data_IF_322331744635
#
_entry.id   IF_322331744635
#
_cell.length_a   1.000
_cell.length_b   1.000
_cell.length_c   1.000
_cell.angle_alpha   90.00
_cell.angle_beta   90.00
_cell.angle_gamma   90.00
#
_symmetry.space_group_name_H-M   'P 1'
#
loop_
_entity.id
_entity.type
_entity.pdbx_description
1 polymer ?
#
# COMPACT_ATOMS: atom_id res chain seq x y z
N UNK A 1 -21.67 27.38 45.95
CA UNK A 1 -20.98 27.13 46.65
C UNK A 1 -20.32 25.64 46.14
N UNK A 2 -19.52 25.09 45.55
CA UNK A 2 -18.69 24.02 45.08
C UNK A 2 -17.58 24.09 45.71
N UNK A 3 -16.88 22.84 46.71
CA UNK A 3 -15.47 22.90 47.07
C UNK A 3 -14.49 23.37 46.31
N UNK A 4 -13.73 24.20 47.25
CA UNK A 4 -12.37 24.70 46.87
C UNK A 4 -11.29 23.49 46.64
N UNK A 5 -10.50 23.35 45.98
CA UNK A 5 -9.26 22.28 45.36
C UNK A 5 -8.03 23.32 45.51
N UNK A 6 -7.25 22.76 46.82
CA UNK A 6 -5.69 23.85 46.86
C UNK A 6 -5.16 23.30 45.79
N UNK A 7 -4.32 24.63 45.66
CA UNK A 7 -3.24 24.49 44.47
C UNK A 7 -2.19 23.78 45.03
N UNK A 8 -1.41 22.73 44.62
CA UNK A 8 0.16 22.34 44.37
C UNK A 8 0.54 22.95 44.23
N UNK A 9 1.57 23.34 44.68
CA UNK A 9 2.89 24.54 43.71
C UNK A 9 4.00 23.14 43.84
N UNK A 10 4.31 23.10 42.58
CA UNK A 10 5.43 22.51 42.00
C UNK A 10 6.40 23.19 40.71
N UNK A 11 7.36 23.92 41.66
CA UNK A 11 8.35 24.33 41.47
C UNK A 11 9.22 23.34 41.17
N UNK A 12 9.59 23.28 40.27
CA UNK A 12 10.92 22.34 39.64
C UNK A 12 11.72 23.00 38.12
N UNK A 13 12.68 23.67 38.84
CA UNK A 13 13.45 24.27 37.35
C UNK A 13 14.40 22.52 37.09
N UNK A 14 14.16 22.37 35.93
CA UNK A 14 15.11 21.29 35.21
C UNK A 14 15.33 22.28 33.86
N UNK A 15 16.29 22.80 33.54
CA UNK A 15 17.05 23.13 31.91
C UNK A 15 17.89 21.36 32.29
N UNK A 16 17.31 21.16 31.17
CA UNK A 16 18.74 20.25 30.85
C UNK A 16 18.04 20.38 28.94
N UNK A 17 19.12 20.93 28.36
CA UNK A 17 19.53 21.16 26.57
C UNK A 17 19.68 19.44 26.33
N UNK A 18 19.08 19.15 26.19
CA UNK A 18 19.07 17.56 24.67
C UNK A 18 19.23 18.63 23.47
N UNK A 19 20.48 18.65 22.96
CA UNK A 19 20.96 18.99 21.90
C UNK A 19 20.19 17.46 20.91
N UNK A 20 19.56 17.92 20.17
CA UNK A 20 19.26 17.01 18.80
C UNK A 20 20.23 16.96 17.68
N UNK A 21 21.19 16.04 17.23
CA UNK A 21 21.97 15.86 16.57
C UNK A 21 21.48 14.47 15.85
N UNK A 22 20.70 14.26 15.35
CA UNK A 22 20.60 13.02 14.17
C UNK A 22 19.20 12.91 13.28
N UNK A 23 18.81 13.69 12.75
CA UNK A 23 17.84 13.76 12.00
C UNK A 23 18.46 13.67 10.46
N UNK A 24 19.34 14.45 10.57
CA UNK A 24 19.81 14.77 8.80
C UNK A 24 20.78 13.87 7.94
N UNK A 25 19.95 12.56 8.24
CA UNK A 25 20.93 11.15 7.37
C UNK A 25 20.18 10.42 6.47
N UNK A 26 18.40 10.84 6.55
CA UNK A 26 18.06 9.32 6.15
C UNK A 26 16.82 9.87 5.34
N UNK A 27 16.60 11.33 5.02
CA UNK A 27 15.71 11.72 3.96
C UNK A 27 16.18 12.21 2.82
N UNK A 28 17.97 12.23 2.92
CA UNK A 28 18.33 12.56 1.69
C UNK A 28 19.00 11.24 0.80
N UNK A 29 18.80 9.63 0.71
CA UNK A 29 18.61 8.85 0.40
C UNK A 29 17.50 8.24 -0.39
N UNK A 30 16.26 8.88 -0.25
CA UNK A 30 14.94 8.88 -0.64
C UNK A 30 14.77 9.71 -1.98
N UNK A 31 14.97 10.68 -1.62
CA UNK A 31 14.36 11.95 -2.74
C UNK A 31 15.89 11.85 -3.64
N UNK A 32 16.50 11.09 -3.57
CA UNK A 32 17.79 11.22 -4.75
C UNK A 32 17.29 10.00 -5.99
N UNK A 33 16.02 9.22 -5.57
CA UNK A 33 15.84 8.27 -7.17
C UNK A 33 14.24 8.63 -7.48
N UNK A 34 13.69 9.86 -7.34
CA UNK A 34 12.35 10.30 -7.69
C UNK A 34 12.62 11.71 -8.34
N UNK A 35 13.92 12.32 -8.64
CA UNK A 35 13.68 13.51 -9.09
C UNK A 35 14.49 14.08 -10.58
N UNK A 36 14.44 12.89 -11.35
CA UNK A 36 15.30 12.64 -12.57
C UNK A 36 14.24 12.34 -13.62
N UNK A 37 13.11 12.74 -13.70
CA UNK A 37 11.95 12.77 -14.74
C UNK A 37 11.18 14.09 -14.75
N UNK A 38 11.84 15.18 -14.91
CA UNK A 38 11.20 15.72 -15.77
C UNK A 38 10.91 15.92 -16.86
N UNK A 39 9.09 15.53 -17.11
CA UNK A 39 8.69 14.81 -17.63
C UNK A 39 8.16 16.34 -18.74
N UNK A 40 8.98 16.75 -19.62
CA UNK A 40 8.69 17.57 -21.15
C UNK A 40 7.73 16.66 -21.43
N UNK A 41 5.73 17.94 -20.91
CA UNK A 41 4.84 17.93 -21.73
C UNK A 41 5.45 17.77 -22.86
N UNK A 42 5.05 16.90 -24.05
CA UNK A 42 5.30 17.25 -25.74
C UNK A 42 4.02 18.32 -25.68
N UNK A 43 4.16 19.78 -25.94
CA UNK A 43 3.75 20.79 -26.46
C UNK A 43 1.95 20.57 -27.66
N UNK A 44 1.30 20.62 -27.44
CA UNK A 44 0.17 20.14 -27.97
C UNK A 44 0.49 20.11 -29.81
N UNK A 45 0.36 19.56 -30.39
CA UNK A 45 0.50 19.47 -32.15
C UNK A 45 -0.80 20.40 -32.63
N UNK A 46 0.15 21.71 -33.48
CA UNK A 46 -1.12 22.63 -33.71
C UNK A 46 -2.41 21.82 -34.47
N UNK A 47 -3.44 22.03 -34.81
CA UNK A 47 -4.81 22.07 -35.29
C UNK A 47 -4.74 21.74 -37.10
N UNK A 48 -5.19 20.46 -37.24
CA UNK A 48 -5.11 20.25 -38.85
C UNK A 48 -6.14 20.69 -39.58
N UNK A 49 -5.77 21.62 -40.03
CA UNK A 49 -6.29 22.88 -40.98
C UNK A 49 -5.38 22.71 -42.35
N UNK A 50 -5.33 21.40 -43.01
CA UNK A 50 -5.22 21.63 -44.18
C UNK A 50 -6.11 20.73 -45.04
N UNK A 51 -7.02 21.54 -45.69
CA UNK A 51 -7.90 21.61 -47.23
C UNK A 51 -7.37 20.49 -48.20
N UNK A 52 -8.01 19.60 -48.68
CA UNK A 52 -7.31 18.97 -49.66
C UNK A 52 -7.71 19.39 -51.03
N UNK A 53 -6.43 20.13 -51.19
CA UNK A 53 -6.75 20.83 -53.11
C UNK A 53 -7.65 19.64 -53.89
N UNK A 54 -8.39 20.27 -54.30
CA UNK A 54 -9.40 19.60 -55.31
C UNK A 54 -8.24 19.22 -56.73
N UNK A 55 -8.16 18.07 -57.10
CA UNK A 55 -7.66 17.17 -58.58
C UNK A 55 -8.92 16.89 -58.99
N UNK A 56 -9.64 17.46 -60.07
CA UNK A 56 -10.59 17.02 -61.27
C UNK A 56 -10.42 15.31 -61.34
N UNK A 57 -11.08 14.53 -60.59
CA UNK A 57 -11.22 13.29 -61.24
C UNK A 57 -11.88 12.97 -62.93
N UNK A 58 -11.68 12.50 -63.64
CA UNK A 58 -12.34 11.99 -64.87
C UNK A 58 -13.35 11.51 -64.85
N UNK A 59 -14.07 11.60 -65.87
CA UNK A 59 -15.87 11.32 -65.97
C UNK A 59 -16.36 9.92 -65.52
N UNK A 60 -16.62 9.59 -64.87
CA UNK A 60 -16.91 8.29 -64.11
C UNK A 60 -18.00 7.37 -64.66
N UNK A 61 -16.81 6.38 -65.43
CA UNK A 61 -18.33 5.30 -66.19
C UNK A 61 -19.37 4.54 -65.07
N UNK A 62 -20.30 4.83 -65.19
CA UNK A 62 -21.46 4.37 -63.88
C UNK A 62 -21.06 2.94 -64.12
N UNK A 63 -20.48 2.07 -62.97
CA UNK A 63 -20.22 0.78 -62.78
C UNK A 63 -21.07 1.07 -62.25
N UNK A 64 -22.43 -0.03 -62.42
CA UNK A 64 -23.45 -0.48 -61.43
C UNK A 64 -23.33 -0.73 -60.25
N UNK A 65 -23.81 -0.10 -59.17
CA UNK A 65 -23.27 -0.34 -57.54
C UNK A 65 -23.08 -1.72 -57.49
N UNK A 66 -22.34 -2.14 -56.77
CA UNK A 66 -22.16 -3.58 -55.87
C UNK A 66 -23.48 -4.63 -55.68
N UNK A 67 -23.67 -5.45 -55.94
CA UNK A 67 -25.06 -6.14 -55.04
C UNK A 67 -24.77 -5.88 -53.43
N UNK A 68 -25.69 -5.89 -52.98
CA UNK A 68 -26.06 -5.34 -51.26
C UNK A 68 -25.60 -6.72 -50.47
N UNK A 69 -24.59 -6.70 -49.81
CA UNK A 69 -23.76 -7.31 -49.17
C UNK A 69 -24.88 -8.37 -48.48
N UNK A 70 -24.16 -9.48 -47.89
CA UNK A 70 -25.38 -10.11 -46.56
C UNK A 70 -25.37 -9.40 -45.56
N UNK A 71 -24.75 -8.97 -44.80
CA UNK A 71 -25.00 -7.73 -44.09
C UNK A 71 -25.95 -6.61 -43.86
N UNK A 72 -26.08 -5.99 -45.06
CA UNK A 72 -26.77 -5.08 -45.58
C UNK A 72 -28.09 -5.58 -45.87
N UNK A 73 -28.46 -6.76 -46.01
CA UNK A 73 -29.78 -7.47 -46.04
C UNK A 73 -30.36 -7.94 -45.67
N UNK A 74 -29.56 -8.61 -44.40
CA UNK A 74 -29.92 -8.53 -43.12
C UNK A 74 -30.14 -7.40 -42.28
N UNK A 75 -29.42 -6.58 -42.33
CA UNK A 75 -29.57 -5.19 -41.56
C UNK A 75 -31.13 -4.46 -42.15
N UNK A 76 -31.14 -4.31 -43.28
CA UNK A 76 -32.98 -4.02 -44.16
C UNK A 76 -33.75 -4.69 -43.35
N UNK A 77 -33.77 -6.25 -43.71
CA UNK A 77 -34.58 -7.02 -43.18
C UNK A 77 -34.77 -7.16 -41.65
N UNK A 78 -33.93 -6.79 -40.80
CA UNK A 78 -34.16 -6.42 -39.59
C UNK A 78 -34.35 -4.62 -38.74
N UNK A 79 -34.16 -4.38 -39.68
CA UNK A 79 -34.97 -2.61 -39.79
C UNK A 79 -36.37 -2.88 -40.55
N UNK A 80 -37.17 -3.84 -41.03
CA UNK A 80 -38.19 -3.76 -41.40
C UNK A 80 -39.15 -4.22 -40.50
N UNK A 81 -38.46 -5.08 -39.67
CA UNK A 81 -38.91 -5.57 -38.36
C UNK A 81 -39.13 -5.09 -37.15
N UNK A 82 -37.93 -4.12 -37.14
CA UNK A 82 -37.89 -2.91 -36.13
C UNK A 82 -38.48 -1.67 -35.75
N UNK A 83 -39.13 -1.38 -37.41
CA UNK A 83 -39.98 0.03 -37.70
C UNK A 83 -40.99 -0.70 -37.74
N UNK A 84 -41.54 -2.08 -38.03
CA UNK A 84 -42.99 -2.59 -37.25
C UNK A 84 -43.30 -2.72 -36.18
N UNK A 85 -42.37 -1.62 -34.94
CA UNK A 85 -42.70 -2.34 -33.98
C UNK A 85 -43.26 -0.75 -33.27
N UNK A 86 -44.79 -0.70 -33.72
CA UNK A 86 -46.00 0.46 -33.38
C UNK A 86 -46.09 0.26 -31.52
N UNK A 87 -46.62 1.40 -30.91
CA UNK A 87 -47.07 1.48 -29.80
C UNK A 87 -48.62 1.06 -29.65
N UNK A 88 -49.72 0.46 -30.46
CA UNK A 88 -50.39 -0.37 -29.93
C UNK A 88 -50.28 -1.58 -29.99
N UNK A 89 -48.79 -2.57 -29.86
CA UNK A 89 -48.35 -3.93 -30.13
C UNK A 89 -48.36 -4.34 -28.35
N UNK A 90 -49.22 -5.66 -28.51
CA UNK A 90 -49.22 -6.20 -26.88
C UNK A 90 -47.64 -6.31 -26.83
N UNK A 91 -46.96 -6.51 -25.35
CA UNK A 91 -46.02 -6.20 -24.53
C UNK A 91 -45.36 -8.03 -25.30
N UNK A 92 -45.84 -9.02 -25.37
CA UNK A 92 -45.32 -9.76 -26.49
C UNK A 92 -44.97 -9.80 -27.00
N UNK A 93 -45.86 -9.48 -28.29
CA UNK A 93 -45.58 -9.74 -29.90
C UNK A 93 -44.47 -8.40 -30.00
N UNK A 94 -44.58 -6.94 -29.10
CA UNK A 94 -43.34 -6.66 -29.00
C UNK A 94 -42.00 -6.99 -29.07
N UNK A 95 -41.97 -7.68 -27.67
CA UNK A 95 -40.62 -7.91 -27.41
C UNK A 95 -40.37 -9.09 -28.27
N UNK A 96 -40.81 -9.90 -29.15
CA UNK A 96 -40.75 -11.23 -29.62
C UNK A 96 -40.31 -10.48 -30.96
N UNK A 97 -41.09 -9.64 -31.78
CA UNK A 97 -40.65 -8.60 -33.09
C UNK A 97 -38.86 -8.27 -32.49
N UNK A 98 -38.96 -7.51 -31.33
CA UNK A 98 -37.64 -7.04 -31.09
C UNK A 98 -36.37 -7.80 -30.98
N UNK A 99 -36.87 -9.03 -30.16
CA UNK A 99 -35.69 -9.85 -30.24
C UNK A 99 -35.38 -10.97 -31.49
N UNK A 100 -36.19 -11.18 -32.80
CA UNK A 100 -36.43 -11.04 -33.94
C UNK A 100 -35.16 -10.37 -35.26
N UNK A 101 -35.77 -8.76 -34.76
CA UNK A 101 -34.66 -7.34 -35.07
C UNK A 101 -33.15 -7.91 -34.51
N UNK A 102 -33.05 -8.37 -33.42
CA UNK A 102 -31.62 -8.23 -32.73
C UNK A 102 -31.40 -9.33 -33.57
N UNK A 103 -32.08 -10.77 -33.63
CA UNK A 103 -31.09 -12.19 -34.30
C UNK A 103 -30.60 -11.94 -35.63
N UNK A 104 -31.51 -10.44 -36.72
CA UNK A 104 -30.85 -10.47 -37.97
C UNK A 104 -29.80 -9.51 -37.83
N UNK A 105 -29.90 -8.25 -36.73
CA UNK A 105 -28.57 -7.60 -36.59
C UNK A 105 -27.12 -8.31 -36.22
N UNK A 106 -27.58 -9.33 -34.96
CA UNK A 106 -26.33 -10.63 -34.90
C UNK A 106 -25.51 -11.02 -36.02
N UNK A 107 -26.91 -11.93 -36.93
CA UNK A 107 -26.17 -12.63 -38.11
C UNK A 107 -25.66 -11.11 -39.08
N UNK A 108 -25.96 -10.23 -39.05
CA UNK A 108 -25.95 -9.22 -40.08
C UNK A 108 -23.85 -8.61 -39.37
N UNK A 109 -23.50 -8.84 -38.45
CA UNK A 109 -22.60 -8.49 -37.41
C UNK A 109 -22.03 -9.74 -37.92
N UNK A 110 -22.14 -11.13 -37.75
CA UNK A 110 -20.96 -12.09 -38.08
C UNK A 110 -21.21 -12.23 -39.38
N UNK A 111 -21.45 -11.92 -40.51
CA UNK A 111 -21.40 -11.91 -42.08
C UNK A 111 -20.82 -10.57 -42.68
N UNK A 112 -20.62 -9.43 -41.53
CA UNK A 112 -19.88 -8.10 -42.20
C UNK A 112 -18.39 -8.43 -42.52
N UNK A 113 -18.36 -7.65 -43.84
CA UNK A 113 -17.26 -8.27 -44.71
C UNK A 113 -15.77 -6.46 -44.52
N UNK A 114 -16.06 -5.61 -43.63
CA UNK A 114 -15.23 -4.65 -43.40
C UNK A 114 -16.09 -3.96 -42.32
N UNK A 115 -15.01 -2.91 -41.77
CA UNK A 115 -15.24 -1.98 -40.75
C UNK A 115 -16.94 -1.25 -40.59
N UNK A 116 -16.91 -0.70 -42.38
CA UNK A 116 -18.23 -0.02 -42.21
C UNK A 116 -19.55 -0.65 -42.09
N UNK A 117 -19.66 -2.42 -42.60
CA UNK A 117 -20.73 -2.91 -42.53
C UNK A 117 -20.94 -2.93 -40.98
N UNK A 118 -19.73 -3.55 -40.34
CA UNK A 118 -19.86 -3.93 -38.51
C UNK A 118 -20.21 -2.57 -37.79
N UNK A 119 -19.49 -1.72 -37.99
CA UNK A 119 -19.74 0.05 -37.20
C UNK A 119 -21.29 -0.73 -37.39
N UNK A 120 -21.73 -0.06 -38.82
CA UNK A 120 -23.17 0.03 -38.93
C UNK A 120 -24.18 -1.42 -38.29
N UNK A 121 -23.96 -2.55 -37.84
CA UNK A 121 -25.01 -3.33 -38.23
C UNK A 121 -25.27 -3.32 -36.30
N UNK A 122 -23.43 -3.44 -35.66
CA UNK A 122 -23.42 -2.92 -33.84
C UNK A 122 -24.55 -1.46 -33.62
N UNK A 123 -24.22 -0.49 -34.40
CA UNK A 123 -25.38 0.14 -34.51
C UNK A 123 -26.77 -0.26 -33.88
N UNK A 124 -27.41 -0.88 -34.88
CA UNK A 124 -28.05 -1.32 -35.03
C UNK A 124 -29.02 -2.46 -34.08
N UNK A 125 -27.74 -3.40 -33.40
CA UNK A 125 -27.44 -3.76 -32.34
C UNK A 125 -28.16 -3.41 -31.49
N UNK A 126 -26.87 -2.57 -30.97
CA UNK A 126 -27.52 -1.55 -29.39
C UNK A 126 -28.79 -0.57 -29.71
N UNK A 127 -29.05 -0.12 -30.46
CA UNK A 127 -30.43 0.86 -30.42
C UNK A 127 -31.47 -0.58 -30.40
N UNK A 128 -31.70 -1.75 -31.05
CA UNK A 128 -32.96 -2.80 -30.49
C UNK A 128 -32.57 -2.77 -28.99
N UNK A 129 -31.17 -3.64 -28.59
CA UNK A 129 -30.90 -3.54 -27.50
C UNK A 129 -32.06 -3.04 -26.13
N UNK A 130 -31.33 -1.73 -26.42
CA UNK A 130 -31.62 -0.38 -25.67
C UNK A 130 -33.31 -0.25 -25.81
N UNK A 131 -33.47 -0.21 -27.14
CA UNK A 131 -35.23 -0.11 -26.89
C UNK A 131 -35.47 -1.65 -25.66
N UNK A 132 -34.98 -2.85 -26.12
CA UNK A 132 -35.46 -3.87 -25.21
C UNK A 132 -35.26 -3.61 -23.75
N UNK A 133 -34.29 -3.27 -23.25
CA UNK A 133 -34.23 -2.59 -21.66
C UNK A 133 -35.05 -2.05 -21.38
N UNK A 134 -35.53 -0.68 -21.90
CA UNK A 134 -36.59 0.54 -21.72
C UNK A 134 -37.34 -0.26 -21.31
N UNK A 135 -37.82 -1.58 -21.84
CA UNK A 135 -39.51 -2.20 -22.00
C UNK A 135 -39.49 -3.18 -20.70
N UNK A 136 -38.07 -4.15 -20.71
CA UNK A 136 -37.98 -5.16 -19.85
C UNK A 136 -38.67 -4.64 -18.03
N UNK A 137 -39.30 -5.39 -17.73
CA UNK A 137 -40.11 -5.57 -16.11
C UNK A 137 -38.99 -5.42 -15.37
N UNK A 138 -37.99 -6.61 -15.34
CA UNK A 138 -37.40 -6.84 -14.11
C UNK A 138 -36.22 -5.73 -14.57
N UNK A 139 -35.24 -5.87 -13.03
CA UNK A 139 -34.25 -4.87 -12.69
C UNK A 139 -33.07 -5.38 -13.47
N UNK A 140 -32.65 -7.05 -13.83
CA UNK A 140 -31.96 -7.79 -13.91
C UNK A 140 -31.73 -7.79 -15.54
N UNK A 141 -32.83 -8.23 -16.09
CA UNK A 141 -32.76 -8.36 -17.90
C UNK A 141 -32.78 -6.86 -18.29
N UNK A 142 -33.09 -6.16 -17.47
CA UNK A 142 -32.92 -4.65 -18.06
C UNK A 142 -31.62 -4.07 -18.14
N UNK A 143 -30.52 -4.24 -16.88
CA UNK A 143 -29.73 -4.27 -16.94
C UNK A 143 -28.32 -5.12 -17.78
N UNK A 144 -28.62 -6.40 -17.71
CA UNK A 144 -28.68 -7.38 -18.75
C UNK A 144 -28.39 -6.40 -20.22
N UNK A 145 -29.11 -6.21 -21.25
CA UNK A 145 -29.52 -5.50 -22.16
C UNK A 145 -29.14 -4.09 -22.26
N UNK A 146 -28.78 -3.14 -21.23
CA UNK A 146 -27.76 -2.16 -21.28
C UNK A 146 -26.67 -2.55 -21.31
N UNK A 147 -26.10 -3.38 -21.06
CA UNK A 147 -24.53 -3.79 -21.04
C UNK A 147 -24.64 -4.31 -22.45
N UNK A 148 -25.61 -4.96 -23.25
CA UNK A 148 -25.27 -5.41 -24.34
C UNK A 148 -25.39 -4.34 -25.07
N UNK A 149 -26.43 -3.92 -24.69
CA UNK A 149 -26.48 -2.36 -25.85
C UNK A 149 -25.04 -1.42 -25.91
N UNK A 150 -24.22 -0.86 -24.23
CA UNK A 150 -23.17 0.08 -24.09
C UNK A 150 -22.09 -0.99 -24.87
N UNK A 151 -22.47 -2.42 -24.70
CA UNK A 151 -21.31 -2.77 -25.69
C UNK A 151 -21.32 -2.59 -27.55
N UNK A 152 -22.26 -2.87 -27.41
CA UNK A 152 -22.31 -2.76 -29.59
C UNK A 152 -22.27 -1.29 -29.50
N UNK A 153 -22.88 -0.63 -28.87
CA UNK A 153 -22.39 1.06 -29.38
C UNK A 153 -21.53 1.40 -29.22
N UNK A 154 -20.43 0.92 -28.23
CA UNK A 154 -18.56 1.12 -28.01
C UNK A 154 -18.38 0.33 -28.95
N UNK A 155 -19.00 -0.75 -29.43
CA UNK A 155 -17.86 -1.44 -30.56
C UNK A 155 -18.33 -0.70 -31.90
N UNK A 156 -19.44 -0.38 -31.73
CA UNK A 156 -19.76 0.71 -33.58
C UNK A 156 -19.02 1.80 -33.60
N UNK A 157 -18.98 2.70 -32.27
CA UNK A 157 -18.10 3.93 -32.28
C UNK A 157 -16.73 3.62 -32.35
N UNK A 158 -16.13 2.40 -31.94
CA UNK A 158 -14.56 2.41 -32.06
C UNK A 158 -14.44 1.95 -33.56
N UNK A 159 -15.04 1.01 -33.98
CA UNK A 159 -14.70 0.70 -35.51
C UNK A 159 -15.30 2.15 -36.72
N UNK A 160 -16.54 2.60 -36.27
CA UNK A 160 -16.80 3.58 -36.64
C UNK A 160 -16.01 4.77 -37.15
N UNK A 161 -15.08 5.07 -36.06
CA UNK A 161 -14.07 6.46 -36.02
C UNK A 161 -12.94 6.08 -37.20
N UNK A 162 -13.01 5.05 -37.63
CA UNK A 162 -11.87 4.80 -38.83
C UNK A 162 -12.39 5.15 -40.73
N UNK A 163 -14.32 4.53 -40.31
CA UNK A 163 -14.86 4.53 -41.70
C UNK A 163 -15.99 5.36 -41.95
N UNK A 164 -16.81 6.15 -40.87
CA UNK A 164 -17.74 7.17 -40.58
C UNK A 164 -17.60 8.63 -40.47
N UNK A 165 -18.87 9.08 -41.04
CA UNK A 165 -18.26 10.51 -40.68
C UNK A 165 -18.46 10.68 -39.42
N UNK A 166 -18.15 12.57 -39.00
CA UNK A 166 -18.31 12.77 -37.52
C UNK A 166 -19.43 12.86 -37.06
N UNK A 167 -20.37 13.43 -37.67
CA UNK A 167 -21.61 13.24 -37.19
C UNK A 167 -22.21 11.78 -36.90
N UNK A 168 -21.63 11.35 -37.93
CA UNK A 168 -22.42 9.69 -36.98
C UNK A 168 -21.85 9.07 -35.93
N UNK A 169 -20.59 9.36 -35.47
CA UNK A 169 -19.70 9.07 -34.57
C UNK A 169 -19.72 9.46 -33.53
N UNK A 170 -20.60 10.82 -33.84
CA UNK A 170 -21.16 11.72 -32.71
C UNK A 170 -22.47 11.54 -32.13
N UNK A 171 -23.56 10.97 -32.40
CA UNK A 171 -24.59 10.53 -32.48
C UNK A 171 -24.89 9.45 -31.79
N UNK A 172 -23.47 8.47 -32.09
CA UNK A 172 -23.53 7.15 -31.43
C UNK A 172 -23.17 7.66 -30.07
N UNK A 173 -21.93 8.37 -29.81
CA UNK A 173 -21.53 8.76 -28.21
C UNK A 173 -22.42 9.38 -27.47
N UNK A 174 -23.33 10.50 -28.05
CA UNK A 174 -24.61 10.80 -27.19
C UNK A 174 -25.57 9.95 -26.70
N UNK A 175 -25.37 8.93 -27.49
CA UNK A 175 -27.05 7.51 -27.57
C UNK A 175 -26.10 6.67 -26.65
N UNK A 176 -24.68 6.21 -26.77
CA UNK A 176 -23.68 5.70 -25.56
C UNK A 176 -23.51 6.46 -24.61
N UNK A 177 -23.74 7.46 -23.89
CA UNK A 177 -23.90 8.69 -22.87
C UNK A 177 -25.10 8.37 -22.47
N UNK A 178 -26.29 8.46 -23.16
CA UNK A 178 -27.59 8.67 -22.77
C UNK A 178 -27.60 6.86 -21.98
N UNK A 179 -27.28 6.18 -22.69
CA UNK A 179 -27.28 4.87 -22.59
C UNK A 179 -26.96 4.34 -21.02
N UNK A 180 -25.13 4.97 -21.06
CA UNK A 180 -24.39 4.79 -19.68
C UNK A 180 -25.75 5.81 -18.56
N UNK A 181 -26.33 6.35 -18.73
CA UNK A 181 -26.76 7.53 -17.99
C UNK A 181 -28.35 6.93 -17.32
N UNK A 182 -28.99 6.08 -18.40
CA UNK A 182 -29.96 4.86 -18.17
C UNK A 182 -29.59 3.88 -16.92
N UNK A 183 -28.59 3.17 -17.38
CA UNK A 183 -28.01 2.12 -16.57
C UNK A 183 -27.34 2.48 -15.12
N UNK A 184 -27.03 4.02 -14.89
CA UNK A 184 -26.75 4.38 -13.50
C UNK A 184 -27.84 4.76 -13.02
N UNK A 185 -28.80 5.35 -13.33
CA UNK A 185 -30.31 5.77 -12.74
C UNK A 185 -31.20 4.56 -12.69
N UNK A 186 -31.04 2.64 -13.26
CA UNK A 186 -31.62 2.51 -12.97
C UNK A 186 -30.93 1.07 -11.54
N UNK A 187 -29.03 1.45 -11.10
CA UNK A 187 -28.74 0.69 -10.27
C UNK A 187 -29.59 0.95 -9.06
N UNK A 188 -30.20 0.40 -8.25
CA UNK A 188 -30.15 0.04 -6.94
C UNK A 188 -29.00 0.88 -5.65
N UNK A 189 -29.52 2.51 -5.40
CA UNK A 189 -27.76 2.65 -4.63
C UNK A 189 -28.46 2.55 -2.87
N UNK A 190 -29.17 1.37 -2.28
CA UNK A 190 -29.15 0.59 -1.09
C UNK A 190 -28.57 -0.41 -0.50
N UNK A 191 -28.08 -0.75 -1.78
CA UNK A 191 -27.05 -2.25 -2.19
C UNK A 191 -25.30 -1.65 -2.65
N UNK A 192 -24.11 -1.52 -1.68
CA UNK A 192 -22.74 -1.38 -2.57
C UNK A 192 -22.94 -2.81 -3.13
N UNK A 193 -23.13 -3.96 -2.54
CA UNK A 193 -22.67 -5.15 -3.44
C UNK A 193 -23.16 -5.49 -4.96
N UNK A 194 -24.23 -4.80 -5.34
CA UNK A 194 -25.38 -5.17 -6.49
C UNK A 194 -24.47 -3.76 -7.01
N UNK A 195 -24.32 -2.80 -6.72
CA UNK A 195 -24.15 -1.74 -7.51
C UNK A 195 -22.26 -2.09 -7.92
N UNK A 196 -21.59 -2.68 -7.38
CA UNK A 196 -19.85 -2.68 -7.63
C UNK A 196 -20.11 -3.83 -8.50
N UNK A 197 -21.01 -4.94 -8.16
CA UNK A 197 -21.17 -6.20 -9.64
C UNK A 197 -21.84 -5.26 -10.87
N UNK A 198 -22.15 -4.58 -11.07
CA UNK A 198 -22.77 -3.91 -12.14
C UNK A 198 -22.16 -2.97 -13.17
N UNK A 199 -21.29 -2.34 -12.10
CA UNK A 199 -20.25 -1.66 -12.72
C UNK A 199 -18.98 -2.17 -12.92
N UNK A 200 -18.57 -3.55 -12.52
CA UNK A 200 -17.49 -4.02 -12.95
C UNK A 200 -18.32 -5.09 -14.86
N UNK A 201 -19.67 -5.54 -14.60
CA UNK A 201 -20.35 -5.89 -15.90
C UNK A 201 -19.87 -4.94 -16.86
N UNK A 202 -20.53 -3.34 -16.23
CA UNK A 202 -20.33 -2.11 -17.11
C UNK A 202 -19.21 -1.87 -17.98
N UNK A 203 -17.96 -2.12 -17.33
CA UNK A 203 -16.16 -2.31 -17.57
C UNK A 203 -15.80 -3.00 -18.33
N UNK A 204 -16.42 -4.61 -18.16
CA UNK A 204 -16.31 -5.82 -18.98
C UNK A 204 -16.93 -5.64 -20.08
N UNK A 205 -18.15 -5.02 -20.22
CA UNK A 205 -18.99 -5.14 -21.65
C UNK A 205 -18.40 -3.88 -22.39
N UNK A 206 -17.77 -2.62 -21.74
CA UNK A 206 -17.01 -1.82 -22.93
C UNK A 206 -16.31 -2.60 -23.74
N UNK A 207 -16.26 -1.87 -24.92
CA UNK A 207 -15.45 -2.85 -26.20
C UNK A 207 -13.89 -2.34 -25.86
N UNK A 208 -12.99 -3.42 -26.28
CA UNK A 208 -11.88 -3.46 -26.66
C UNK A 208 -11.18 -2.17 -27.75
N UNK A 209 -12.78 -2.03 -28.84
CA UNK A 209 -12.45 -1.39 -29.91
C UNK A 209 -12.56 0.27 -29.41
N UNK A 210 -12.89 0.25 -28.20
CA UNK A 210 -13.30 1.89 -27.83
C UNK A 210 -11.95 2.05 -26.62
N UNK A 211 -10.64 2.00 -26.45
CA UNK A 211 -9.78 1.57 -25.37
C UNK A 211 -10.11 2.70 -23.85
N UNK A 212 -10.31 4.08 -24.80
CA UNK A 212 -10.36 5.17 -23.91
C UNK A 212 -11.90 5.12 -23.21
N UNK A 213 -12.75 5.06 -23.29
CA UNK A 213 -14.14 4.35 -22.61
C UNK A 213 -14.03 2.99 -21.46
N UNK A 214 -13.52 2.27 -22.36
CA UNK A 214 -13.03 1.24 -21.26
C UNK A 214 -12.43 1.47 -19.90
N UNK A 215 -10.92 2.29 -20.60
CA UNK A 215 -10.46 2.71 -18.90
C UNK A 215 -11.30 3.68 -18.13
N UNK A 216 -12.09 4.49 -18.63
CA UNK A 216 -13.00 5.22 -17.61
C UNK A 216 -13.64 4.14 -16.96
N UNK A 217 -14.45 3.00 -17.54
CA UNK A 217 -15.17 2.32 -17.15
C UNK A 217 -14.84 1.92 -15.95
N UNK A 218 -13.81 1.04 -16.11
CA UNK A 218 -13.09 0.57 -14.74
C UNK A 218 -12.34 1.86 -13.89
N UNK A 219 -11.76 2.88 -14.12
CA UNK A 219 -11.52 4.11 -13.70
C UNK A 219 -12.90 4.05 -12.48
N UNK A 220 -13.88 4.35 -12.44
CA UNK A 220 -15.23 4.59 -12.18
C UNK A 220 -15.36 3.26 -11.59
N UNK A 221 -15.46 1.80 -11.65
CA UNK A 221 -15.36 0.92 -10.40
C UNK A 221 -14.67 1.29 -9.51
N UNK A 222 -13.29 1.26 -9.90
CA UNK A 222 -12.08 1.76 -8.74
C UNK A 222 -12.39 2.82 -8.28
N UNK A 223 -12.96 3.90 -8.24
CA UNK A 223 -13.57 4.99 -7.07
C UNK A 223 -14.37 4.61 -6.51
N UNK A 224 -15.19 4.17 -6.94
CA UNK A 224 -16.37 3.48 -6.28
C UNK A 224 -15.51 2.64 -5.39
N UNK A 225 -15.30 1.75 -5.86
CA UNK A 225 -14.86 0.54 -4.60
C UNK A 225 -13.81 1.31 -3.57
N UNK A 226 -12.84 1.75 -3.81
CA UNK A 226 -11.96 3.21 -2.77
C UNK A 226 -13.10 3.82 -1.43
N UNK A 227 -14.23 4.12 -2.74
CA UNK A 227 -15.41 5.18 -1.97
C UNK A 227 -16.16 4.25 -0.73
N UNK A 228 -16.48 3.35 -0.85
CA UNK A 228 -16.97 2.37 -0.12
C UNK A 228 -16.00 1.88 1.07
N UNK A 229 -14.46 1.44 0.79
CA UNK A 229 -13.90 1.76 2.02
C UNK A 229 -13.86 2.95 2.40
N UNK A 230 -13.47 4.30 2.20
CA UNK A 230 -13.39 4.71 3.15
C UNK A 230 -14.58 5.68 3.96
N UNK A 231 -15.61 4.99 3.40
CA UNK A 231 -16.93 5.28 4.46
C UNK A 231 -16.87 4.47 5.39
N UNK A 232 -16.00 3.15 6.07
CA UNK A 232 -16.20 2.72 6.39
C UNK A 232 -14.91 2.28 7.19
N UNK A 233 -13.74 3.51 7.02
CA UNK A 233 -12.14 3.44 7.98
C UNK A 233 -12.50 3.94 9.44
N UNK A 234 -13.35 4.69 9.64
CA UNK A 234 -13.33 5.02 10.95
C UNK A 234 -13.74 4.21 11.90
N UNK A 235 -15.08 3.45 11.24
CA UNK A 235 -15.76 1.89 11.47
C UNK A 235 -15.07 1.02 11.88
N UNK A 236 -14.99 0.90 10.80
CA UNK A 236 -14.44 -0.60 10.60
C UNK A 236 -13.02 -0.85 9.65
N UNK A 237 -12.20 -0.71 10.00
CA UNK A 237 -10.66 -0.83 9.55
C UNK A 237 -10.65 -1.60 9.19
N UNK A 238 -10.82 -3.20 9.37
CA UNK A 238 -10.54 -4.34 9.13
C UNK A 238 -11.57 -4.11 7.16
N UNK A 239 -12.94 -3.84 7.36
CA UNK A 239 -13.62 -3.65 5.99
C UNK A 239 -12.97 -2.93 5.23
N UNK A 240 -12.70 -1.34 5.56
CA UNK A 240 -11.75 -0.81 4.23
C UNK A 240 -10.66 -1.21 4.25
N UNK A 241 -9.62 -2.23 4.89
CA UNK A 241 -8.57 -2.74 4.07
C UNK A 241 -8.84 -3.75 3.01
N UNK A 242 -10.14 -5.01 2.97
CA UNK A 242 -10.96 -5.11 2.08
C UNK A 242 -11.02 -4.68 0.75
N UNK A 243 -12.30 -3.31 1.12
CA UNK A 243 -11.67 -2.08 0.02
C UNK A 243 -10.71 -2.05 -1.01
N UNK A 244 -10.14 -1.44 -0.01
CA UNK A 244 -8.61 -1.13 -0.52
C UNK A 244 -7.97 -2.47 -1.75
N UNK A 245 -7.87 -3.45 -0.88
CA UNK A 245 -7.19 -4.63 -1.62
C UNK A 245 -8.42 -5.28 -3.48
N UNK A 246 -9.63 -5.04 -2.27
CA UNK A 246 -10.49 -4.89 -4.12
C UNK A 246 -10.48 -3.82 -5.27
N UNK A 247 -9.52 -2.76 -4.40
CA UNK A 247 -9.89 -1.43 -5.38
C UNK A 247 -8.73 -1.84 -6.32
N UNK A 248 -7.01 -2.37 -6.28
CA UNK A 248 -6.36 -3.13 -6.76
C UNK A 248 -7.05 -3.34 -7.99
N UNK A 249 -7.08 -4.33 -8.35
CA UNK A 249 -7.68 -4.99 -9.72
C UNK A 249 -8.40 -3.73 -10.64
N UNK A 250 -9.33 -3.14 -9.80
CA UNK A 250 -10.19 -2.03 -11.27
C UNK A 250 -8.96 -1.16 -11.74
N UNK A 251 -8.27 -0.68 -10.73
CA UNK A 251 -7.15 0.85 -10.90
C UNK A 251 -5.99 0.38 -12.01
N UNK A 252 -5.78 -1.33 -11.79
CA UNK A 252 -4.91 -1.93 -12.56
C UNK A 252 -5.25 -2.25 -13.88
N UNK A 253 -6.36 -2.10 -14.58
CA UNK A 253 -7.22 -2.88 -15.60
C UNK A 253 -7.16 -1.22 -16.03
N UNK A 254 -7.86 -0.15 -15.03
CA UNK A 254 -7.95 0.86 -16.03
C UNK A 254 -7.14 2.02 -16.58
N UNK A 255 -5.64 1.38 -15.75
CA UNK A 255 -4.02 2.18 -16.36
C UNK A 255 -4.11 1.23 -17.35
N UNK A 256 -4.37 -0.22 -17.53
CA UNK A 256 -4.18 -1.50 -18.97
C UNK A 256 -4.71 -0.64 -19.62
N UNK A 257 -5.66 -0.23 -20.14
CA UNK A 257 -6.99 0.21 -20.89
C UNK A 257 -6.28 1.53 -20.96
N UNK A 258 -5.90 2.60 -20.25
CA UNK A 258 -4.89 4.10 -20.54
C UNK A 258 -4.29 3.61 -21.25
N UNK A 259 -3.36 2.90 -20.94
CA UNK A 259 -2.09 2.75 -22.16
C UNK A 259 -2.27 2.59 -23.63
N UNK A 260 -3.49 1.64 -23.89
CA UNK A 260 -3.86 1.58 -24.99
C UNK A 260 -4.40 2.37 -25.92
N UNK A 261 -4.75 3.47 -25.04
CA UNK A 261 -5.80 4.41 -25.49
C UNK A 261 -4.61 5.85 -25.84
N UNK A 262 -3.20 5.18 -25.79
CA UNK A 262 -2.52 6.22 -25.89
C UNK A 262 -2.47 7.74 -24.65
N UNK A 263 -2.66 6.97 -23.38
CA UNK A 263 -2.88 7.80 -21.61
C UNK A 263 -3.92 8.61 -22.16
N UNK A 264 -4.83 8.85 -21.50
CA UNK A 264 -6.44 9.54 -21.19
C UNK A 264 -6.02 10.17 -20.13
N UNK A 265 -7.02 10.95 -19.28
CA UNK A 265 -7.21 11.58 -18.49
C UNK A 265 -7.55 11.08 -16.91
N UNK A 266 -8.14 9.55 -17.57
CA UNK A 266 -8.40 8.65 -16.74
C UNK A 266 -6.85 7.82 -15.79
N UNK A 267 -5.75 7.75 -16.56
CA UNK A 267 -4.53 6.91 -16.04
C UNK A 267 -4.20 8.19 -15.38
N UNK A 268 -4.04 9.78 -15.42
CA UNK A 268 -3.69 10.65 -14.39
C UNK A 268 -4.89 10.03 -12.93
N UNK A 269 -5.80 9.84 -12.87
CA UNK A 269 -6.66 9.89 -12.06
C UNK A 269 -6.94 9.18 -11.84
N UNK A 270 -6.13 7.56 -12.08
CA UNK A 270 -5.99 6.34 -11.72
C UNK A 270 -4.78 6.42 -10.98
N UNK A 271 -3.87 6.63 -11.31
CA UNK A 271 -2.38 7.11 -10.84
C UNK A 271 -2.47 7.52 -9.28
N UNK A 272 -3.45 8.35 -9.33
CA UNK A 272 -3.40 9.54 -7.63
C UNK A 272 -4.02 8.34 -6.76
N UNK A 273 -4.96 8.05 -7.54
CA UNK A 273 -6.14 7.11 -7.33
C UNK A 273 -5.25 5.62 -6.26
N UNK A 274 -3.99 4.94 -6.96
CA UNK A 274 -3.35 4.06 -6.36
C UNK A 274 -2.77 4.83 -5.27
N UNK A 275 -2.27 5.62 -5.30
CA UNK A 275 -1.45 5.91 -4.17
C UNK A 275 -2.29 6.38 -3.00
N UNK A 276 -3.66 6.76 -3.18
CA UNK A 276 -4.35 6.87 -1.62
C UNK A 276 -5.18 5.67 -1.18
N UNK A 277 -5.14 4.64 -2.33
CA UNK A 277 -5.45 2.96 -1.83
C UNK A 277 -4.16 2.52 -0.91
N UNK A 278 -2.97 3.01 -1.35
CA UNK A 278 -1.87 2.21 -0.84
C UNK A 278 -2.08 2.86 0.66
N UNK A 279 -2.01 4.56 0.16
CA UNK A 279 -1.94 5.16 1.77
C UNK A 279 -3.20 5.10 2.91
N UNK A 280 -4.25 4.26 2.52
CA UNK A 280 -5.55 3.61 3.38
C UNK A 280 -5.08 2.46 3.62
N UNK A 281 -4.63 1.74 2.65
CA UNK A 281 -3.86 0.35 2.60
C UNK A 281 -3.48 0.07 4.38
N UNK A 282 -2.24 1.33 4.10
CA UNK A 282 -1.15 1.40 5.25
C UNK A 282 -2.07 1.85 6.56
N UNK A 283 -2.73 2.49 7.04
CA UNK A 283 -3.16 2.62 7.56
C UNK A 283 -4.11 1.91 8.49
N UNK A 284 -4.73 0.86 7.45
CA UNK A 284 -5.73 -0.39 7.97
C UNK A 284 -4.91 -1.41 8.48
N UNK A 285 -3.65 -1.81 7.52
CA UNK A 285 -2.64 -2.58 8.24
C UNK A 285 -2.24 -2.18 9.53
N UNK A 286 -2.13 -0.84 9.77
CA UNK A 286 -1.64 -0.32 11.28
C UNK A 286 -2.17 -0.77 12.49
N UNK A 287 -3.40 0.04 12.00
CA UNK A 287 -4.89 -0.68 12.77
C UNK A 287 -4.81 -2.32 13.50
N UNK A 288 -4.95 -2.94 12.15
CA UNK A 288 -4.84 -4.44 12.56
C UNK A 288 -3.58 -4.66 13.63
N UNK A 289 -2.68 -4.37 13.16
CA UNK A 289 -0.69 -5.10 13.70
C UNK A 289 -1.33 -4.48 15.27
N UNK A 290 -1.42 -2.94 15.38
CA UNK A 290 -1.76 -2.85 17.00
C UNK A 290 -2.86 -3.45 17.90
N UNK A 291 -4.29 -3.77 16.98
CA UNK A 291 -4.89 -4.52 17.70
C UNK A 291 -4.75 -6.24 18.18
N UNK A 292 -4.19 -6.08 17.12
CA UNK A 292 -3.01 -8.12 17.08
C UNK A 292 -2.10 -7.43 18.57
N UNK A 293 -1.40 -6.83 18.50
CA UNK A 293 -0.65 -6.58 19.74
C UNK A 293 -1.32 -6.37 20.85
N UNK A 294 -2.14 -5.69 20.82
CA UNK A 294 -3.39 -5.44 22.36
C UNK A 294 -3.68 -6.69 22.87
N UNK A 295 -4.21 -7.39 21.29
CA UNK A 295 -4.58 -9.11 22.05
C UNK A 295 -3.86 -9.83 22.68
N UNK A 296 -2.87 -9.95 21.95
CA UNK A 296 -1.30 -10.60 22.57
C UNK A 296 -1.00 -9.96 23.93
N UNK A 297 -0.94 -8.90 23.99
CA UNK A 297 -0.33 -8.68 25.55
C UNK A 297 -1.22 -8.55 26.39
N UNK A 298 -2.96 -8.64 26.03
CA UNK A 298 -3.98 -8.71 27.12
C UNK A 298 -4.10 -10.24 27.96
N UNK A 299 -3.60 -10.62 26.33
CA UNK A 299 -3.91 -12.67 26.74
C UNK A 299 -2.77 -12.65 27.61
N UNK A 300 -1.43 -12.73 27.61
CA UNK A 300 0.13 -12.86 27.95
C UNK A 300 -0.26 -12.25 29.69
N UNK A 301 -0.73 -10.70 29.77
CA UNK A 301 -1.01 -10.12 30.91
C UNK A 301 -2.30 -10.78 31.95
N UNK A 302 -2.97 -11.53 31.42
CA UNK A 302 -4.35 -11.88 31.66
C UNK A 302 -4.80 -13.67 32.55
N UNK A 303 -3.86 -14.12 31.50
CA UNK A 303 -4.18 -15.86 31.18
C UNK A 303 -2.88 -16.53 31.79
N UNK A 304 -2.00 -16.26 31.82
CA UNK A 304 -0.48 -16.78 32.26
C UNK A 304 -0.13 -16.16 33.63
N UNK A 305 0.31 -17.32 34.51
CA UNK A 305 0.77 -17.01 35.68
C UNK A 305 2.22 -16.53 35.58
N UNK A 306 3.02 -16.99 34.42
CA UNK A 306 4.22 -16.52 33.99
C UNK A 306 4.25 -15.37 32.99
N UNK A 307 4.83 -14.23 32.63
CA UNK A 307 5.04 -13.34 31.65
C UNK A 307 5.74 -14.54 30.89
N UNK A 308 5.10 -14.69 29.54
CA UNK A 308 5.28 -14.98 28.04
C UNK A 308 6.05 -14.03 27.48
N UNK A 309 7.56 -14.18 27.29
CA UNK A 309 8.33 -13.22 26.77
C UNK A 309 8.17 -13.30 25.25
N UNK A 310 8.31 -14.41 25.14
CA UNK A 310 7.94 -14.43 23.09
C UNK A 310 6.88 -13.85 22.76
N UNK A 311 5.60 -14.09 23.54
CA UNK A 311 4.50 -13.41 23.13
C UNK A 311 4.57 -11.92 22.99
N UNK A 312 5.41 -11.06 24.17
CA UNK A 312 5.82 -9.94 24.35
C UNK A 312 6.20 -9.23 23.50
N UNK A 313 7.32 -10.07 22.90
CA UNK A 313 8.50 -9.48 21.64
C UNK A 313 7.66 -9.32 20.21
N UNK A 314 6.82 -10.35 20.30
CA UNK A 314 5.95 -10.37 18.86
C UNK A 314 5.26 -9.08 19.31
N UNK A 315 4.80 -8.88 20.28
CA UNK A 315 3.45 -7.57 20.28
C UNK A 315 4.07 -6.10 19.77
N UNK A 316 5.89 -6.38 20.39
CA UNK A 316 6.61 -5.18 20.23
C UNK A 316 7.08 -4.95 18.61
N UNK A 317 7.14 -6.21 17.73
CA UNK A 317 7.62 -6.62 16.56
C UNK A 317 6.02 -5.78 15.67
N UNK A 318 4.74 -6.17 15.63
CA UNK A 318 3.71 -5.91 15.45
C UNK A 318 3.94 -4.17 16.04
N UNK A 319 3.83 -3.85 17.09
CA UNK A 319 4.10 -2.31 17.49
C UNK A 319 4.91 -1.72 16.32
N UNK A 320 5.98 -2.31 16.42
CA UNK A 320 6.91 -1.73 15.39
C UNK A 320 6.29 -2.01 13.30
N UNK A 321 6.22 -2.54 13.17
CA UNK A 321 5.00 -2.86 12.03
C UNK A 321 4.55 -1.53 11.85
N UNK A 322 3.42 -1.34 12.74
CA UNK A 322 2.54 -0.50 12.81
C UNK A 322 3.55 0.83 12.62
N UNK A 323 3.97 0.97 13.36
CA UNK A 323 4.46 2.33 13.63
C UNK A 323 4.67 3.38 12.01
N UNK A 324 6.02 2.10 11.50
CA UNK A 324 6.22 1.58 10.03
C UNK A 324 5.11 2.55 9.31
N UNK A 325 4.07 1.47 9.15
CA UNK A 325 3.39 1.74 8.04
C UNK A 325 2.69 3.33 8.43
N UNK A 326 2.10 3.59 9.18
CA UNK A 326 1.66 4.91 9.63
C UNK A 326 2.58 6.54 9.66
N UNK A 327 4.23 6.36 9.22
CA UNK A 327 4.96 7.13 9.21
C UNK A 327 5.11 8.20 10.24
N UNK A 328 5.19 7.74 11.24
CA UNK A 328 4.90 8.68 12.61
C UNK A 328 3.88 9.11 13.64
N UNK A 329 2.73 8.03 13.86
CA UNK A 329 2.65 7.62 14.89
C UNK A 329 3.10 7.94 16.72
N UNK A 330 3.34 9.40 16.75
CA UNK A 330 3.61 9.69 18.30
C UNK A 330 3.59 8.64 19.14
N UNK A 331 2.38 8.19 19.82
CA UNK A 331 1.91 7.19 20.35
C UNK A 331 2.35 6.01 20.44
N UNK A 332 2.46 5.08 19.29
CA UNK A 332 2.90 3.83 18.70
C UNK A 332 4.43 3.31 19.36
N UNK A 333 5.15 5.12 18.88
CA UNK A 333 6.69 4.97 19.55
C UNK A 333 6.65 5.17 21.01
N UNK A 334 5.74 6.04 21.41
CA UNK A 334 6.15 5.89 22.87
C UNK A 334 5.63 4.32 23.65
N UNK A 335 4.82 4.01 23.56
CA UNK A 335 4.56 2.44 23.62
C UNK A 335 5.47 1.74 23.38
N UNK A 336 6.36 1.63 22.31
CA UNK A 336 7.01 0.84 21.73
C UNK A 336 8.02 1.18 22.59
N UNK A 337 8.42 2.27 23.24
CA UNK A 337 9.87 2.81 23.94
C UNK A 337 9.78 2.15 25.54
N UNK A 338 8.32 2.18 25.95
CA UNK A 338 7.86 1.95 27.20
C UNK A 338 8.34 0.26 27.04
N UNK A 339 7.84 -0.49 26.12
CA UNK A 339 7.64 -1.89 26.47
C UNK A 339 9.10 -2.62 25.80
N UNK A 340 9.95 -1.72 25.25
CA UNK A 340 11.36 -2.22 25.32
C UNK A 340 12.50 -1.75 26.44
N UNK A 341 11.80 -1.06 27.22
CA UNK A 341 12.87 -0.29 28.60
C UNK A 341 11.91 -1.06 29.56
N UNK A 342 10.53 -2.08 29.36
CA UNK A 342 10.44 -2.89 30.32
C UNK A 342 11.04 -4.28 29.87
N UNK A 343 11.60 -4.82 29.35
CA UNK A 343 12.05 -5.96 28.66
C UNK A 343 13.58 -5.94 29.05
N UNK A 344 13.95 -4.70 28.87
CA UNK A 344 15.60 -4.23 29.61
C UNK A 344 15.34 -4.76 30.75
N UNK A 345 14.52 -3.98 31.17
CA UNK A 345 14.48 -3.87 33.45
C UNK A 345 14.50 -5.31 33.50
N UNK A 346 13.66 -6.26 32.43
CA UNK A 346 13.71 -7.51 33.14
C UNK A 346 14.89 -8.51 32.61
N UNK A 347 15.18 -8.26 31.93
CA UNK A 347 16.88 -9.27 31.45
C UNK A 347 18.01 -8.72 32.41
N UNK A 348 18.05 -7.13 32.99
CA UNK A 348 18.62 -7.10 33.69
C UNK A 348 18.76 -7.28 35.58
N UNK A 349 16.98 -7.93 35.65
CA UNK A 349 16.76 -8.02 36.92
C UNK A 349 16.89 -9.65 36.88
N UNK A 350 17.10 -10.23 36.04
CA UNK A 350 17.44 -12.22 36.10
C UNK A 350 18.77 -12.32 35.82
N UNK A 351 19.75 -11.27 34.98
CA UNK A 351 21.09 -11.18 34.95
C UNK A 351 21.38 -10.72 36.65
N UNK A 352 20.83 -9.89 37.03
CA UNK A 352 21.30 -9.56 38.26
C UNK A 352 20.89 -10.98 39.78
N UNK A 353 19.82 -11.52 39.35
CA UNK A 353 19.47 -12.63 40.05
C UNK A 353 20.16 -13.81 39.94
N UNK A 354 20.77 -14.43 38.83
CA UNK A 354 22.06 -15.02 38.45
C UNK A 354 23.19 -15.06 38.84
N UNK A 355 23.60 -13.46 38.64
CA UNK A 355 24.79 -13.15 39.21
C UNK A 355 24.88 -13.35 40.38
N UNK A 356 23.55 -12.71 41.37
CA UNK A 356 24.06 -12.55 42.89
C UNK A 356 24.85 -13.80 43.55
N UNK A 357 24.44 -14.98 43.25
CA UNK A 357 24.71 -15.84 44.16
C UNK A 357 26.29 -16.31 43.81
N UNK A 358 26.67 -15.95 42.82
CA UNK A 358 27.85 -16.02 42.21
C UNK A 358 29.01 -14.69 42.92
N UNK A 359 28.66 -13.71 43.05
CA UNK A 359 28.85 -12.53 43.53
C UNK A 359 29.79 -12.60 45.18
N UNK A 360 28.48 -13.67 45.66
CA UNK A 360 28.40 -13.74 47.06
C UNK A 360 29.37 -14.64 47.17
N UNK A 361 29.66 -15.76 46.62
CA UNK A 361 30.62 -16.43 46.79
C UNK A 361 32.04 -15.87 46.57
N UNK A 362 32.47 -14.67 45.39
CA UNK A 362 33.58 -14.28 45.25
C UNK A 362 33.70 -13.30 45.92
N UNK A 363 32.70 -12.59 47.16
CA UNK A 363 32.87 -11.69 48.36
C UNK A 363 34.35 -11.09 48.55
N UNK A 364 34.77 -12.73 49.14
CA UNK A 364 36.19 -12.18 49.90
C UNK A 364 37.58 -11.87 48.71
N UNK A 365 37.33 -12.55 47.53
CA UNK A 365 38.07 -12.16 46.39
C UNK A 365 37.20 -10.67 45.68
N UNK A 366 36.60 -10.13 45.57
CA UNK A 366 36.22 -8.89 45.15
C UNK A 366 36.65 -8.09 46.03
N UNK A 367 36.63 -8.20 47.54
CA UNK A 367 37.10 -7.34 48.46
C UNK A 367 38.41 -7.44 48.76
N UNK A 368 39.18 -8.09 48.05
CA UNK A 368 40.88 -8.22 47.75
C UNK A 368 41.46 -7.66 46.71
N UNK A 369 40.50 -7.76 45.63
CA UNK A 369 40.64 -6.66 44.78
C UNK A 369 40.58 -5.44 45.14
N UNK A 370 39.02 -4.81 45.56
CA UNK A 370 39.01 -3.57 45.98
C UNK A 370 39.64 -3.25 46.74
N UNK A 371 40.91 -3.43 47.57
CA UNK A 371 41.51 -3.32 48.97
C UNK A 371 43.11 -2.57 47.50
N UNK A 372 43.08 -3.89 47.35
CA UNK A 372 43.97 -3.33 45.97
C UNK A 372 43.83 -2.08 44.85
N UNK A 373 42.75 -2.14 44.87
CA UNK A 373 42.30 -0.94 43.85
C UNK A 373 43.04 0.42 44.79
N UNK A 374 42.11 0.61 46.11
CA UNK A 374 42.22 1.45 47.02
C UNK A 374 43.35 1.92 47.28
N UNK A 375 44.60 1.27 47.39
CA UNK A 375 45.99 1.18 47.75
C UNK A 375 46.53 2.16 46.14
N UNK A 376 46.04 1.98 44.82
CA UNK A 376 46.82 2.73 43.99
C UNK A 376 46.56 1.63 42.85
N UNK A 377 46.65 1.74 41.94
CA UNK A 377 46.58 1.84 40.21
C UNK A 377 47.90 0.30 39.96
N UNK A 378 49.00 0.44 40.43
CA UNK A 378 50.04 -0.36 40.81
C UNK A 378 49.82 -1.70 41.65
N UNK A 379 49.51 -0.96 42.49
CA UNK A 379 48.92 -2.61 43.25
C UNK A 379 47.92 -3.18 42.84
N UNK A 380 46.57 -2.52 42.39
CA UNK A 380 45.59 -3.22 41.74
C UNK A 380 46.61 -4.46 41.06
N UNK A 381 46.97 -3.80 39.20
CA UNK A 381 47.77 -4.53 38.64
C UNK A 381 48.67 -5.54 39.17
N UNK A 382 49.76 -5.03 39.98
CA UNK A 382 50.45 -6.85 40.37
C UNK A 382 49.74 -7.17 41.29
N UNK A 383 48.45 -7.07 42.31
CA UNK A 383 47.11 -8.06 43.07
C UNK A 383 46.67 -8.78 41.85
N UNK A 384 46.03 -8.38 40.90
CA UNK A 384 44.91 -9.25 39.90
C UNK A 384 46.13 -10.10 39.15
N UNK A 385 47.49 -9.92 38.58
CA UNK A 385 48.05 -10.57 37.75
C UNK A 385 49.14 -11.68 38.59
N UNK A 386 49.25 -11.52 39.99
CA UNK A 386 49.33 -12.53 40.94
C UNK A 386 48.31 -13.48 41.56
N UNK A 387 47.52 -13.12 41.73
CA UNK A 387 45.99 -13.47 42.14
C UNK A 387 45.18 -14.41 41.49
N UNK A 388 44.65 -13.35 40.54
CA UNK A 388 43.82 -13.68 39.20
C UNK A 388 44.17 -13.64 37.86
N UNK A 389 45.29 -14.26 37.71
CA UNK A 389 46.04 -14.01 36.29
C UNK A 389 45.21 -14.37 34.99
N UNK A 390 45.50 -13.37 34.24
CA UNK A 390 44.38 -13.41 32.65
C UNK A 390 44.59 -14.93 32.22
N UNK A 391 43.40 -15.26 32.05
CA UNK A 391 43.61 -16.39 31.52
C UNK A 391 43.57 -16.69 29.62
N UNK A 392 43.83 -15.83 28.91
CA UNK A 392 44.17 -15.41 27.97
C UNK A 392 45.98 -16.00 27.18
N UNK A 393 46.10 -16.41 26.63
CA UNK A 393 47.89 -17.10 25.99
C UNK A 393 48.70 -15.83 26.21
N UNK A 394 49.89 -16.29 26.75
CA UNK A 394 51.22 -15.05 26.68
C UNK A 394 50.67 -14.01 27.19
N UNK A 395 49.96 -13.79 28.42
CA UNK A 395 49.45 -12.57 28.70
C UNK A 395 50.92 -12.00 29.41
N UNK A 396 50.69 -10.87 29.48
CA UNK A 396 52.30 -10.63 30.31
C UNK A 396 51.71 -8.90 31.43
N UNK A 397 52.37 -9.04 32.42
CA UNK A 397 52.25 -8.00 33.18
C UNK A 397 52.59 -6.79 32.51
N UNK A 398 51.41 -5.70 32.46
CA UNK A 398 52.07 -4.44 31.89
C UNK A 398 52.70 -3.57 32.86
N UNK A 399 53.99 -2.80 32.29
CA UNK A 399 54.88 -2.01 32.56
C UNK A 399 53.65 -0.74 33.28
N UNK A 400 53.76 -0.53 34.98
CA UNK A 400 53.07 0.33 35.60
C UNK A 400 54.23 1.33 36.49
N UNK A 401 55.18 1.79 35.58
CA UNK A 401 55.94 3.12 35.45
C UNK A 401 54.92 4.13 35.48
N UNK A 402 55.32 5.33 36.95
CA UNK A 402 54.83 6.48 36.27
C UNK A 402 54.43 6.67 35.11
N UNK A 403 55.34 6.90 34.03
CA UNK A 403 55.30 7.40 32.82
C UNK A 403 54.42 6.70 31.98
N UNK A 404 53.58 5.34 32.44
CA UNK A 404 53.45 4.29 31.61
C UNK A 404 51.85 4.33 32.46
N UNK A 405 52.05 4.34 33.46
CA UNK A 405 50.73 3.91 34.00
C UNK A 405 49.27 4.17 33.48
N UNK A 406 48.92 5.14 32.70
CA UNK A 406 47.63 5.01 31.72
C UNK A 406 47.63 3.75 30.89
N UNK A 407 49.04 3.73 29.85
CA UNK A 407 48.98 2.88 28.81
C UNK A 407 48.81 1.47 29.90
N UNK A 408 49.67 1.11 30.68
CA UNK A 408 49.48 0.21 31.33
C UNK A 408 48.46 -0.46 32.16
N UNK A 409 47.39 0.40 32.23
CA UNK A 409 46.06 -0.19 32.57
C UNK A 409 45.14 -0.17 31.78
N UNK A 410 45.26 0.14 30.45
CA UNK A 410 44.74 -0.18 29.30
C UNK A 410 45.03 -1.71 28.65
N UNK A 411 46.32 -1.63 28.75
CA UNK A 411 46.63 -3.24 28.69
C UNK A 411 46.22 -4.09 29.59
N UNK A 412 46.08 -3.73 30.96
CA UNK A 412 45.58 -4.87 31.79
C UNK A 412 44.12 -4.99 31.73
N UNK A 413 43.68 -4.13 31.03
CA UNK A 413 42.14 -4.06 31.26
C UNK A 413 41.49 -5.27 30.26
N UNK A 414 42.39 -4.60 28.48
CA UNK A 414 42.22 -5.59 27.74
C UNK A 414 41.75 -7.55 27.85
N UNK A 415 43.00 -7.87 28.33
CA UNK A 415 42.53 -9.15 29.04
C UNK A 415 41.48 -9.21 29.73
N UNK A 416 41.13 -8.34 30.58
CA UNK A 416 39.65 -8.70 31.42
C UNK A 416 38.68 -8.35 30.97
N UNK A 417 38.63 -8.10 29.34
CA UNK A 417 37.48 -7.24 29.33
C UNK A 417 36.57 -8.84 28.59
N UNK A 418 35.09 -8.47 28.96
CA UNK A 418 34.07 -9.51 29.12
C UNK A 418 33.97 -10.06 27.32
N UNK A 419 34.37 -9.13 26.49
CA UNK A 419 34.43 -9.71 24.88
C UNK A 419 35.64 -10.86 24.82
N UNK A 420 36.52 -10.69 25.67
CA UNK A 420 38.13 -11.73 25.86
C UNK A 420 37.79 -13.19 26.50
N UNK A 421 36.26 -12.97 27.68
CA UNK A 421 36.22 -13.84 28.44
C UNK A 421 35.06 -14.56 27.64
N UNK A 422 34.78 -15.29 26.72
CA UNK A 422 33.36 -15.95 26.25
C UNK A 422 33.19 -16.39 27.36
N UNK A 423 31.82 -16.91 27.44
CA UNK A 423 31.09 -18.14 28.04
C UNK A 423 31.03 -19.35 27.41
N UNK A 424 31.61 -20.23 28.30
CA UNK A 424 31.63 -21.44 27.31
C UNK A 424 33.21 -22.13 27.16
N UNK A 425 34.20 -21.27 27.01
CA UNK A 425 35.37 -21.23 27.44
C UNK A 425 36.37 -21.00 28.87
N UNK A 426 35.18 -20.45 29.58
CA UNK A 426 35.99 -20.17 30.97
C UNK A 426 34.06 -20.05 32.37
N UNK A 427 34.50 -20.67 33.61
CA UNK A 427 33.86 -20.90 34.54
C UNK A 427 33.06 -19.55 34.36
N UNK A 428 31.61 -19.79 35.10
CA UNK A 428 30.69 -18.53 35.47
C UNK A 428 31.55 -17.74 36.09
N UNK A 429 31.86 -18.04 37.59
CA UNK A 429 32.49 -17.18 38.40
C UNK A 429 33.80 -16.70 38.20
N UNK A 430 34.55 -17.07 37.08
CA UNK A 430 35.34 -16.10 36.80
C UNK A 430 35.19 -15.15 35.65
N UNK A 431 34.47 -15.67 34.36
CA UNK A 431 33.90 -14.73 33.55
C UNK A 431 33.05 -13.41 34.72
N UNK A 432 32.76 -13.94 35.73
CA UNK A 432 31.87 -12.58 36.49
C UNK A 432 33.19 -11.94 37.12
N UNK A 433 34.44 -13.09 37.93
CA UNK A 433 35.34 -12.23 38.30
C UNK A 433 35.97 -11.19 37.88
N UNK A 434 36.39 -11.24 36.49
CA UNK A 434 36.81 -11.05 35.05
C UNK A 434 36.16 -9.43 34.90
N UNK A 435 34.97 -9.76 34.86
CA UNK A 435 34.11 -8.06 34.34
C UNK A 435 34.06 -7.32 35.79
N UNK A 436 33.86 -7.87 37.12
CA UNK A 436 34.28 -6.66 38.42
C UNK A 436 36.03 -5.94 38.34
N UNK A 437 37.01 -7.20 37.95
CA UNK A 437 38.21 -7.01 37.74
C UNK A 437 38.46 -5.36 36.39
N UNK A 438 37.94 -5.80 35.75
CA UNK A 438 37.78 -5.43 34.43
C UNK A 438 36.77 -3.44 34.92
N UNK A 439 35.89 -3.64 35.90
CA UNK A 439 35.40 -2.29 36.33
C UNK A 439 36.40 -1.61 37.23
N UNK A 440 36.83 -2.13 38.16
CA UNK A 440 38.18 -1.78 38.84
C UNK A 440 39.39 -1.25 38.04
N UNK A 441 39.34 -2.24 36.88
CA UNK A 441 40.93 -1.01 36.02
C UNK A 441 39.78 0.06 35.59
N UNK A 442 38.63 -0.09 35.03
CA UNK A 442 37.87 1.08 34.47
C UNK A 442 38.26 2.56 34.96
N UNK A 443 37.71 2.55 36.72
CA UNK A 443 37.62 3.39 37.46
C UNK A 443 38.67 3.48 37.58
N UNK A 444 39.89 3.35 37.72
CA UNK A 444 41.51 3.69 38.16
C UNK A 444 42.03 4.16 36.59
N UNK A 445 41.72 3.73 35.17
CA UNK A 445 41.54 4.61 34.17
C UNK A 445 41.25 5.38 33.61
N UNK A 446 39.86 6.00 34.09
CA UNK A 446 39.44 7.13 34.05
C UNK A 446 39.60 8.18 35.12
N UNK A 447 40.27 8.20 36.19
CA UNK A 447 41.35 9.11 37.13
C UNK A 447 42.78 9.89 36.13
N UNK A 448 42.60 9.16 34.92
CA UNK A 448 44.00 9.62 33.98
C UNK A 448 43.12 10.38 32.64
N UNK A 449 42.06 10.43 32.53
CA UNK A 449 41.34 10.71 31.37
C UNK A 449 40.52 11.80 32.19
N UNK A 450 40.02 12.45 33.38
CA UNK A 450 39.46 13.66 33.79
C UNK A 450 40.90 14.51 34.40
N UNK A 451 41.90 14.21 34.18
CA UNK A 451 42.90 15.19 34.90
C UNK A 451 43.69 15.98 34.32
N UNK A 452 43.15 16.16 32.20
CA UNK A 452 43.80 16.43 31.24
C UNK A 452 42.98 17.55 30.66
N UNK A 453 41.88 18.09 31.25
CA UNK A 453 40.97 19.07 30.86
C UNK A 453 41.06 20.22 31.81
#
# INVERSE_FOLDING_TARGET
MPPHYDSYDEGNDFKAGFEDESEAGFEDQFNAEFEDDTYNLPQRPPAWDAAPRSRRAPPSTQRAAPPASRSDKLRQEGNDVYLSLGEGLPSIIYKQRLLKAIDLYKQAVACARGDEELSSAHRNCGQAMLRLAQRDATLADRLDHYCTALHHFSTALGVGLACKHRDWCQAIEETLESCQASVFASLPLADPSVQRRWLERIAVAASERLPAFRAEKWMQLADYVYKCGICVLDSAPHECLKEMCEAHRPAEEALRWAREAHWTPAAVFVTELQHDIYVHQCICESVKARESADEILLRSLTESETLDMEAVWLAIDLYHQAAILTRERAEILETLKRLQAEVARQEELEKSRERAPILEALRDELEAVTRAAVIGAHKLVEHIYTVHPPKIPKHKRPDMSPDNMKKGLLAAITPYHPDKQRAGEHSAEWCVLAEEICKALNVKYGMFTCACE
#
